data_IF_589717084937
#
_entry.id   IF_589717084937
#
_cell.length_a   1.000
_cell.length_b   1.000
_cell.length_c   1.000
_cell.angle_alpha   90.00
_cell.angle_beta   90.00
_cell.angle_gamma   90.00
#
_symmetry.space_group_name_H-M   'P 1'
#
loop_
_entity.id
_entity.type
_entity.pdbx_description
1 polymer ?
#
# COMPACT_ATOMS: atom_id res chain seq x y z
N UNK A 1 30.57 -0.30 -7.49
CA UNK A 1 29.06 -0.95 -7.21
C UNK A 1 28.76 0.48 -6.53
N UNK A 2 27.71 1.32 -5.93
CA UNK A 2 27.72 1.83 -4.60
C UNK A 2 26.75 0.74 -3.80
N UNK A 3 27.13 0.37 -2.70
CA UNK A 3 26.43 -0.41 -1.55
C UNK A 3 25.02 -0.19 -1.25
N UNK A 4 24.14 -0.43 -1.84
CA UNK A 4 23.10 -0.23 -1.37
C UNK A 4 22.63 -0.81 -0.42
N UNK A 5 22.15 -0.33 0.57
CA UNK A 5 21.46 -0.47 2.20
C UNK A 5 20.00 -0.99 2.05
N UNK A 6 19.68 -0.82 1.02
CA UNK A 6 18.28 -1.17 0.63
C UNK A 6 17.61 -2.40 0.99
N UNK A 7 18.70 -3.65 0.89
CA UNK A 7 18.27 -5.21 1.22
C UNK A 7 18.03 -5.53 2.56
N UNK A 8 18.84 -4.41 3.50
CA UNK A 8 18.74 -4.43 4.78
C UNK A 8 17.28 -3.72 5.54
N UNK A 9 17.06 -2.48 5.11
CA UNK A 9 15.49 -2.16 5.17
C UNK A 9 14.56 -3.31 5.77
N UNK A 10 14.39 -4.65 4.89
CA UNK A 10 12.88 -5.29 5.55
C UNK A 10 13.48 -6.25 6.89
N UNK A 11 14.80 -6.27 6.45
CA UNK A 11 14.88 -7.40 7.68
C UNK A 11 15.02 -6.47 9.32
N UNK A 12 15.78 -5.87 8.35
CA UNK A 12 15.80 -4.54 10.25
C UNK A 12 14.68 -3.96 10.82
N UNK A 13 13.42 -3.54 9.77
CA UNK A 13 12.44 -3.52 10.22
C UNK A 13 11.62 -4.75 10.92
N UNK A 14 11.62 -6.03 10.34
CA UNK A 14 11.03 -7.28 11.16
C UNK A 14 11.53 -7.50 12.13
N UNK A 15 12.92 -6.90 12.83
CA UNK A 15 13.62 -7.40 13.77
C UNK A 15 12.82 -6.34 14.61
N UNK A 16 12.73 -5.04 14.43
CA UNK A 16 12.30 -4.03 15.12
C UNK A 16 10.53 -4.17 16.10
N UNK A 17 10.09 -4.71 14.51
CA UNK A 17 8.68 -4.55 15.11
C UNK A 17 8.59 -6.11 16.07
N UNK A 18 9.46 -7.02 15.75
CA UNK A 18 9.76 -8.55 16.76
C UNK A 18 9.63 -8.07 18.15
N UNK A 19 11.28 -7.15 17.99
CA UNK A 19 11.43 -6.53 19.57
C UNK A 19 10.39 -5.80 20.15
N UNK A 20 9.63 -4.68 19.39
CA UNK A 20 8.22 -3.98 20.13
C UNK A 20 7.86 -5.04 20.75
N UNK A 21 7.32 -5.69 19.99
CA UNK A 21 6.35 -7.37 20.51
C UNK A 21 6.75 -7.66 21.76
N UNK A 22 7.70 -8.22 21.69
CA UNK A 22 8.10 -9.24 22.79
C UNK A 22 8.78 -8.36 24.18
N UNK A 23 9.27 -7.19 23.95
CA UNK A 23 9.82 -6.19 25.01
C UNK A 23 8.68 -5.22 25.60
N UNK A 24 7.68 -5.21 24.73
CA UNK A 24 6.31 -4.55 25.45
C UNK A 24 5.81 -5.68 26.47
N UNK A 25 5.59 -6.91 25.84
CA UNK A 25 4.85 -7.90 26.66
C UNK A 25 5.66 -8.88 27.33
N UNK A 26 7.09 -8.60 27.22
CA UNK A 26 7.47 -8.97 28.45
C UNK A 26 7.56 -7.82 30.06
N UNK A 27 7.79 -6.52 29.69
CA UNK A 27 7.86 -5.80 30.87
C UNK A 27 5.87 -5.52 31.48
N UNK A 28 5.25 -5.79 30.32
CA UNK A 28 3.68 -5.16 31.02
C UNK A 28 2.79 -6.12 31.35
N UNK A 29 3.19 -7.73 30.53
CA UNK A 29 2.76 -8.86 30.94
C UNK A 29 2.94 -9.53 32.26
N UNK A 30 1.78 -10.08 32.86
CA UNK A 30 1.69 -10.77 34.05
C UNK A 30 2.77 -11.87 34.29
N UNK A 31 3.94 -12.20 35.01
CA UNK A 31 5.11 -13.04 35.59
C UNK A 31 5.16 -14.39 34.92
N UNK A 32 3.22 -14.13 35.70
CA UNK A 32 2.92 -15.98 36.25
C UNK A 32 2.29 -16.22 35.31
N UNK A 33 1.83 -15.64 34.22
CA UNK A 33 1.39 -15.82 32.91
C UNK A 33 2.19 -16.14 31.36
N UNK A 34 3.56 -15.16 31.74
CA UNK A 34 4.54 -15.51 30.41
C UNK A 34 5.17 -16.61 30.55
N UNK A 35 4.83 -16.74 29.11
CA UNK A 35 5.56 -18.42 28.66
C UNK A 35 6.35 -18.37 27.65
N UNK A 36 7.69 -19.02 27.32
CA UNK A 36 7.78 -18.83 25.94
C UNK A 36 6.64 -19.10 24.95
N UNK A 37 5.59 -20.11 25.17
CA UNK A 37 4.95 -20.29 23.97
C UNK A 37 4.28 -19.49 23.40
N UNK A 38 3.34 -18.51 24.54
CA UNK A 38 3.24 -17.05 23.92
C UNK A 38 3.92 -16.24 23.34
N UNK A 39 5.29 -16.04 24.05
CA UNK A 39 5.99 -15.28 22.81
C UNK A 39 6.27 -15.12 21.91
N UNK A 40 6.63 -16.78 21.80
CA UNK A 40 6.82 -17.45 19.87
C UNK A 40 5.28 -17.24 19.69
N UNK A 41 4.67 -17.57 19.74
CA UNK A 41 3.25 -17.80 19.00
C UNK A 41 2.42 -16.33 18.65
N UNK A 42 2.58 -15.33 19.24
CA UNK A 42 2.62 -14.21 18.86
C UNK A 42 3.35 -13.55 18.11
N UNK A 43 4.83 -13.54 17.96
CA UNK A 43 5.82 -13.49 17.06
C UNK A 43 5.32 -14.11 15.58
N UNK A 44 5.65 -15.68 16.13
CA UNK A 44 5.16 -16.17 14.68
C UNK A 44 3.88 -15.70 13.48
N UNK A 45 2.77 -15.11 14.72
CA UNK A 45 1.59 -14.79 14.33
C UNK A 45 1.88 -13.61 13.50
N UNK A 46 2.20 -12.50 13.63
CA UNK A 46 2.77 -11.56 13.07
C UNK A 46 3.42 -11.59 12.35
N UNK A 47 4.27 -12.58 12.05
CA UNK A 47 5.46 -12.82 10.92
C UNK A 47 4.73 -13.53 9.72
N UNK A 48 3.47 -14.49 9.97
CA UNK A 48 2.84 -15.10 9.00
C UNK A 48 1.82 -14.12 8.50
N UNK A 49 1.05 -13.02 8.95
CA UNK A 49 0.26 -11.74 8.69
C UNK A 49 0.79 -11.42 8.20
N UNK A 50 1.85 -10.68 8.62
CA UNK A 50 2.83 -9.98 7.86
C UNK A 50 3.40 -10.11 6.53
N UNK A 51 4.05 -11.31 6.13
CA UNK A 51 3.95 -11.92 5.20
C UNK A 51 2.83 -12.26 4.03
N UNK A 52 1.36 -12.33 4.51
CA UNK A 52 0.54 -12.63 3.75
C UNK A 52 -0.08 -11.51 3.25
N UNK A 53 0.19 -10.30 3.90
CA UNK A 53 -0.53 -9.01 3.42
C UNK A 53 0.80 -8.17 2.77
N UNK A 54 1.92 -8.36 3.18
CA UNK A 54 3.62 -7.59 2.31
C UNK A 54 3.29 -6.74 3.35
N UNK A 55 3.31 -6.54 4.28
CA UNK A 55 3.43 -5.59 5.63
C UNK A 55 4.46 -4.67 5.32
N UNK A 56 5.71 -5.41 4.68
CA UNK A 56 6.78 -5.12 5.00
C UNK A 56 7.58 -4.36 3.26
N UNK A 57 6.34 -4.68 2.73
CA UNK A 57 6.53 -4.37 0.92
C UNK A 57 6.62 -2.70 0.92
N UNK A 58 7.14 -1.91 1.54
CA UNK A 58 7.02 -0.50 1.25
C UNK A 58 7.92 0.19 0.05
N UNK A 59 7.14 0.74 -1.19
CA UNK A 59 8.24 0.55 -2.46
C UNK A 59 8.64 2.51 -2.07
N UNK A 60 9.28 3.36 -2.80
CA UNK A 60 9.48 4.66 -2.61
C UNK A 60 8.88 5.71 -2.89
N UNK A 61 7.68 4.85 -3.71
CA UNK A 61 6.05 6.10 -4.09
C UNK A 61 5.23 5.79 -2.85
N UNK A 62 5.48 4.78 -2.38
CA UNK A 62 4.19 4.32 -1.24
C UNK A 62 3.38 5.70 -0.63
N UNK A 63 2.95 6.23 -0.61
CA UNK A 63 2.47 7.60 0.26
C UNK A 63 1.48 6.50 1.68
N UNK A 64 1.64 7.99 2.39
CA UNK A 64 1.01 8.00 3.89
C UNK A 64 0.17 6.88 3.83
N UNK A 65 -1.40 7.49 3.13
CA UNK A 65 -1.95 6.67 3.52
C UNK A 65 -2.29 5.29 3.09
N UNK A 66 -1.32 4.79 2.01
CA UNK A 66 -1.32 2.81 1.42
C UNK A 66 -0.63 2.35 2.37
N UNK A 67 0.11 3.20 3.61
CA UNK A 67 0.90 2.74 4.81
C UNK A 67 -0.21 2.79 6.13
N UNK A 68 -0.97 3.66 6.21
CA UNK A 68 -2.31 3.52 7.15
C UNK A 68 -3.03 2.30 7.14
N UNK A 69 -3.32 2.16 5.55
CA UNK A 69 -4.20 1.00 5.41
C UNK A 69 -3.37 -0.34 5.99
N UNK A 70 -2.05 -0.60 5.15
CA UNK A 70 -1.01 -1.73 6.02
C UNK A 70 -1.30 -1.73 7.10
N UNK A 71 -0.96 -0.99 8.31
CA UNK A 71 -1.45 -0.87 9.34
C UNK A 71 -2.30 -1.19 9.92
N UNK A 72 -3.63 -0.47 9.80
CA UNK A 72 -4.95 -0.91 9.85
C UNK A 72 -5.33 -2.68 9.38
N UNK A 73 -5.07 -2.92 8.33
CA UNK A 73 -4.87 -4.35 8.08
C UNK A 73 -4.29 -5.49 9.33
N UNK A 74 -3.18 -5.24 9.01
CA UNK A 74 -2.39 -5.84 9.59
C UNK A 74 -2.28 -5.93 11.38
N UNK A 75 -2.84 -4.87 12.29
CA UNK A 75 -2.72 -4.81 13.33
C UNK A 75 -4.67 -5.17 13.70
N UNK A 76 -5.48 -5.62 13.01
CA UNK A 76 -7.21 -5.97 12.83
C UNK A 76 -6.83 -7.61 12.70
N UNK A 77 -5.75 -8.16 11.94
CA UNK A 77 -5.67 -9.44 12.45
C UNK A 77 -4.91 -10.11 13.34
N UNK A 78 -3.65 -9.37 13.70
CA UNK A 78 -3.21 -9.34 14.85
C UNK A 78 -3.75 -8.95 16.09
N UNK A 79 -4.65 -8.50 16.80
CA UNK A 79 -5.83 -8.31 17.37
C UNK A 79 -6.21 -9.91 17.55
N UNK A 80 -7.04 -9.96 16.72
CA UNK A 80 -7.89 -11.40 16.19
C UNK A 80 -6.89 -12.85 16.65
N UNK A 81 -6.01 -12.93 16.40
CA UNK A 81 -4.75 -13.62 16.40
C UNK A 81 -4.39 -14.18 17.91
N UNK A 82 -4.16 -12.67 18.53
CA UNK A 82 -3.62 -11.97 20.10
C UNK A 82 -4.44 -13.13 20.80
N UNK A 83 -6.07 -12.54 20.32
CA UNK A 83 -7.18 -13.15 21.42
C UNK A 83 -7.38 -14.61 21.29
N UNK A 84 -7.71 -15.29 20.03
CA UNK A 84 -7.50 -16.78 19.65
C UNK A 84 -6.86 -17.68 20.27
N UNK A 85 -5.25 -17.10 20.81
CA UNK A 85 -4.43 -17.75 22.29
C UNK A 85 -4.81 -17.96 23.06
N UNK A 86 -6.03 -17.37 23.91
CA UNK A 86 -6.69 -16.98 25.08
C UNK A 86 -8.06 -18.19 24.59
N UNK A 87 -8.40 -18.19 23.68
CA UNK A 87 -9.83 -18.91 23.11
C UNK A 87 -8.97 -20.38 22.94
N UNK A 88 -8.29 -20.85 22.19
CA UNK A 88 -7.41 -21.64 21.79
C UNK A 88 -6.94 -23.08 23.29
N UNK A 89 -5.56 -22.15 23.45
CA UNK A 89 -4.79 -22.56 24.85
C UNK A 89 -5.30 -22.20 26.33
N UNK A 90 -6.44 -21.41 26.75
CA UNK A 90 -7.18 -21.19 27.59
C UNK A 90 -6.84 -20.99 28.87
N UNK A 91 -6.34 -20.49 28.55
CA UNK A 91 -6.10 -19.79 29.75
C UNK A 91 -7.17 -18.69 30.07
N UNK A 92 -8.22 -19.15 29.85
CA UNK A 92 -9.64 -18.20 29.68
C UNK A 92 -9.65 -16.86 30.76
N UNK A 93 -8.87 -16.54 31.62
CA UNK A 93 -8.94 -15.53 32.09
C UNK A 93 -8.05 -14.59 31.40
N UNK A 94 -8.88 -13.04 30.87
CA UNK A 94 -8.76 -12.28 30.49
C UNK A 94 -7.92 -11.47 31.29
N UNK A 95 -6.32 -11.24 31.39
CA UNK A 95 -5.34 -10.58 32.29
C UNK A 95 -5.49 -9.03 32.09
N UNK A 96 -5.69 -8.65 33.26
CA UNK A 96 -5.95 -6.81 33.22
C UNK A 96 -4.96 -5.99 32.17
N UNK A 97 -3.81 -6.33 31.71
CA UNK A 97 -3.02 -5.61 31.09
C UNK A 97 -3.14 -5.87 29.43
N UNK A 98 -3.54 -7.22 29.05
CA UNK A 98 -3.62 -7.60 27.51
C UNK A 98 -4.43 -6.37 27.07
N UNK A 99 -5.27 -5.72 27.01
CA UNK A 99 -5.38 -4.31 26.32
C UNK A 99 -4.25 -3.45 26.04
N UNK A 100 -3.76 -3.47 27.15
CA UNK A 100 -2.47 -2.32 27.60
C UNK A 100 -1.66 -2.26 26.65
N UNK A 101 -1.19 -4.41 26.46
CA UNK A 101 -0.23 -4.30 25.70
C UNK A 101 -0.08 -4.31 24.19
N UNK A 102 -1.75 -4.68 23.99
CA UNK A 102 -1.93 -4.18 22.66
C UNK A 102 -1.84 -2.86 21.79
N UNK A 103 -2.57 -1.85 22.86
CA UNK A 103 -2.47 -0.75 22.59
C UNK A 103 -1.19 0.60 22.77
N UNK A 104 -0.09 -0.41 23.42
CA UNK A 104 1.40 0.07 23.24
C UNK A 104 2.05 -0.68 21.99
N UNK A 105 1.95 -2.11 21.76
CA UNK A 105 2.17 -2.64 20.52
C UNK A 105 1.41 -1.85 19.19
N UNK A 106 0.49 -1.63 19.10
CA UNK A 106 -0.10 -0.71 17.77
C UNK A 106 0.66 0.71 17.97
N UNK A 107 0.39 1.60 18.85
CA UNK A 107 1.37 2.64 19.24
C UNK A 107 1.98 3.01 18.76
N UNK A 108 3.48 1.85 19.14
CA UNK A 108 5.05 1.49 19.04
C UNK A 108 4.96 1.11 17.81
N UNK A 109 4.50 0.46 17.31
CA UNK A 109 4.98 -0.13 15.71
C UNK A 109 4.34 0.77 14.79
N UNK A 110 3.10 1.60 15.01
CA UNK A 110 2.93 2.89 14.21
C UNK A 110 3.49 3.72 14.29
N UNK A 111 4.27 4.27 15.46
CA UNK A 111 5.30 5.40 15.46
C UNK A 111 6.44 5.28 14.89
N UNK A 112 6.82 3.99 15.36
CA UNK A 112 8.41 3.45 14.45
C UNK A 112 8.30 3.66 12.92
N UNK A 113 6.67 2.61 12.35
CA UNK A 113 6.51 3.14 10.92
C UNK A 113 6.61 4.27 10.25
N UNK A 114 5.80 5.11 10.48
CA UNK A 114 5.84 6.39 10.48
C UNK A 114 6.71 7.13 10.11
N UNK A 115 7.52 7.09 11.33
CA UNK A 115 8.78 7.63 11.64
C UNK A 115 9.84 7.45 10.94
N UNK A 116 9.73 6.14 10.08
CA UNK A 116 10.77 5.72 9.40
C UNK A 116 10.10 6.03 8.12
N UNK A 117 9.26 5.86 7.90
CA UNK A 117 8.77 6.71 6.46
C UNK A 117 8.91 7.89 5.81
N UNK A 118 9.22 8.87 6.99
CA UNK A 118 9.39 10.35 7.52
C UNK A 118 11.12 10.28 6.87
N UNK A 119 11.82 9.43 7.69
CA UNK A 119 12.79 9.85 8.06
C UNK A 119 13.95 9.79 6.74
N UNK A 120 13.26 8.05 5.98
CA UNK A 120 13.50 7.82 4.82
C UNK A 120 13.12 8.58 3.40
N UNK A 121 12.04 9.46 3.56
CA UNK A 121 11.39 10.27 2.87
C UNK A 121 12.29 11.96 2.95
N UNK A 122 12.83 12.22 3.55
CA UNK A 122 13.16 13.51 4.51
C UNK A 122 15.21 13.48 3.79
N UNK A 123 15.30 12.26 3.95
CA UNK A 123 17.33 11.25 3.81
C UNK A 123 17.55 11.50 2.45
N UNK A 124 16.13 10.86 1.65
CA UNK A 124 16.38 11.07 0.55
C UNK A 124 16.31 12.79 -0.26
N UNK A 125 15.25 13.57 0.58
CA UNK A 125 15.29 14.60 -0.24
C UNK A 125 16.42 15.61 0.00
N UNK A 126 17.36 14.79 0.67
CA UNK A 126 18.98 15.88 1.04
C UNK A 126 19.76 14.90 -0.47
N UNK A 127 19.08 14.54 -1.34
CA UNK A 127 19.88 13.73 -2.05
C UNK A 127 21.04 12.49 -1.83
N UNK A 128 20.60 11.99 -0.88
CA UNK A 128 20.94 10.34 -0.14
C UNK A 128 20.34 9.25 -0.99
N UNK A 129 20.72 8.12 -1.24
CA UNK A 129 20.38 7.15 -1.36
C UNK A 129 19.26 7.23 -2.58
N UNK A 130 19.77 8.24 -3.75
CA UNK A 130 18.96 8.33 -5.10
C UNK A 130 19.45 7.02 -5.89
N UNK A 131 18.43 6.85 -6.71
CA UNK A 131 18.34 5.97 -7.86
C UNK A 131 18.65 7.32 -9.15
N UNK A 132 19.80 6.74 -10.05
CA UNK A 132 19.96 7.47 -11.31
C UNK A 132 19.30 6.61 -12.36
N UNK A 133 18.47 7.90 -13.31
CA UNK A 133 17.39 7.26 -14.05
C UNK A 133 17.58 7.60 -15.13
N UNK A 134 17.23 7.20 -16.67
CA UNK A 134 17.26 8.02 -17.71
C UNK A 134 16.13 7.38 -18.26
N UNK A 135 15.45 7.94 -19.55
CA UNK A 135 13.92 7.58 -20.36
C UNK A 135 14.48 7.85 -21.34
N UNK A 136 13.72 6.57 -22.22
CA UNK A 136 14.37 6.11 -23.97
C UNK A 136 12.52 6.42 -24.37
N UNK A 137 12.92 7.06 -25.40
CA UNK A 137 11.37 7.80 -25.96
C UNK A 137 10.78 8.88 -25.11
N UNK A 138 10.63 9.75 -25.91
CA UNK A 138 9.94 10.82 -25.22
C UNK A 138 8.56 11.36 -25.86
N UNK A 139 7.31 10.75 -25.24
CA UNK A 139 6.16 11.10 -24.95
C UNK A 139 5.31 11.37 -23.78
N UNK A 140 4.24 11.68 -24.06
CA UNK A 140 3.28 12.89 -23.19
C UNK A 140 3.46 11.91 -21.70
N UNK A 141 3.81 10.63 -21.85
CA UNK A 141 3.54 9.97 -20.18
C UNK A 141 4.55 9.89 -19.60
N UNK A 142 6.11 10.05 -20.60
CA UNK A 142 7.32 9.91 -20.25
C UNK A 142 8.25 11.38 -19.70
N UNK A 143 7.48 12.57 -20.38
CA UNK A 143 7.54 14.01 -19.79
C UNK A 143 6.48 14.04 -18.44
N UNK A 144 5.70 13.19 -18.33
CA UNK A 144 4.58 13.00 -17.19
C UNK A 144 5.70 12.53 -15.78
N UNK A 145 6.84 11.46 -16.29
CA UNK A 145 7.80 10.95 -15.47
C UNK A 145 8.71 11.74 -14.84
N UNK A 146 9.29 12.26 -16.01
CA UNK A 146 10.31 13.15 -15.87
C UNK A 146 9.95 14.45 -15.00
N UNK A 147 8.37 14.75 -15.23
CA UNK A 147 8.30 16.03 -14.49
C UNK A 147 7.98 15.51 -12.86
N UNK A 148 7.98 14.54 -12.79
CA UNK A 148 7.62 13.67 -11.14
C UNK A 148 8.98 13.73 -10.36
N UNK A 149 9.83 13.19 -11.93
CA UNK A 149 11.28 13.45 -10.94
C UNK A 149 11.91 14.22 -10.25
N UNK A 150 11.77 15.34 -11.36
CA UNK A 150 11.86 17.01 -11.16
C UNK A 150 11.31 17.01 -9.80
N UNK A 151 10.42 17.36 -9.72
CA UNK A 151 9.70 17.93 -9.25
C UNK A 151 9.12 17.09 -7.05
N UNK A 152 9.48 15.58 -7.25
CA UNK A 152 9.59 15.35 -5.97
C UNK A 152 10.68 14.38 -5.61
N UNK A 153 11.72 15.44 -5.27
CA UNK A 153 12.84 15.26 -5.06
C UNK A 153 13.02 14.11 -3.73
N UNK A 154 11.98 13.80 -2.65
CA UNK A 154 12.09 13.13 -1.93
C UNK A 154 11.52 11.64 -2.38
N UNK A 155 11.10 11.12 -3.84
CA UNK A 155 10.99 10.08 -3.80
C UNK A 155 12.77 9.28 -4.43
N UNK A 156 13.58 10.37 -4.23
CA UNK A 156 14.61 9.99 -4.66
C UNK A 156 15.32 9.32 -5.55
N UNK A 157 14.76 10.19 -7.04
CA UNK A 157 15.64 9.98 -7.83
C UNK A 157 16.23 11.05 -8.68
N UNK A 158 17.53 10.57 -9.35
CA UNK A 158 18.24 11.51 -10.19
C UNK A 158 17.94 11.32 -11.63
N UNK A 159 16.95 12.42 -12.26
CA UNK A 159 16.62 11.97 -13.59
C UNK A 159 18.08 12.54 -14.50
N UNK A 160 18.26 12.09 -15.32
CA UNK A 160 19.80 12.14 -15.88
C UNK A 160 20.05 13.25 -17.58
N UNK A 161 18.61 12.03 -17.83
CA UNK A 161 18.43 12.71 -19.28
C UNK A 161 17.68 11.72 -20.42
N UNK A 162 17.25 12.10 -20.75
CA UNK A 162 16.59 11.31 -22.00
C UNK A 162 17.40 10.92 -23.24
N UNK A 163 16.64 9.47 -24.06
CA UNK A 163 17.41 9.38 -25.72
C UNK A 163 16.07 9.34 -26.35
N UNK A 164 15.99 9.80 -27.73
CA UNK A 164 15.27 9.40 -28.74
C UNK A 164 15.87 9.37 -30.07
N UNK A 165 15.10 8.50 -30.57
CA UNK A 165 15.82 8.71 -32.43
C UNK A 165 15.06 10.01 -33.48
N UNK A 166 14.32 10.87 -32.15
CA UNK A 166 13.79 12.19 -32.96
C UNK A 166 15.18 13.37 -32.22
N UNK A 167 15.57 13.82 -33.16
CA UNK A 167 16.80 14.73 -32.30
C UNK A 167 15.83 16.33 -32.03
N UNK A 168 16.60 16.20 -30.16
CA UNK A 168 16.04 17.66 -29.23
C UNK A 168 16.70 18.65 -29.41
N UNK A 169 16.59 20.04 -29.38
CA UNK A 169 16.87 21.15 -29.48
C UNK A 169 17.33 21.51 -27.21
N UNK A 170 17.03 19.94 -26.30
CA UNK A 170 17.14 20.51 -25.32
C UNK A 170 18.65 19.64 -24.56
N UNK A 171 19.17 20.89 -23.65
CA UNK A 171 20.11 20.47 -22.47
C UNK A 171 20.34 18.76 -21.81
N UNK A 172 18.67 18.27 -21.52
CA UNK A 172 18.35 16.78 -21.41
C UNK A 172 18.08 15.70 -22.30
N UNK A 173 18.94 15.98 -23.51
CA UNK A 173 18.79 14.84 -25.01
C UNK A 173 20.40 14.49 -24.79
N UNK A 174 20.00 13.26 -24.44
CA UNK A 174 21.49 12.76 -23.94
C UNK A 174 21.93 11.96 -25.62
N UNK A 175 21.32 11.92 -26.79
CA UNK A 175 21.38 10.60 -27.80
C UNK A 175 20.27 10.09 -28.65
N UNK A 176 20.37 8.85 -29.39
CA UNK A 176 19.65 8.87 -29.81
C UNK A 176 19.72 7.11 -29.33
N UNK A 177 18.89 6.36 -29.69
CA UNK A 177 18.81 4.86 -29.26
C UNK A 177 20.22 4.20 -29.23
N UNK A 178 20.91 3.75 -29.97
CA UNK A 178 21.60 3.34 -29.84
C UNK A 178 23.23 4.22 -28.72
N UNK A 179 23.08 5.29 -28.64
CA UNK A 179 23.73 6.06 -27.59
C UNK A 179 23.72 5.64 -26.21
N UNK A 180 22.63 4.92 -26.19
CA UNK A 180 21.96 4.65 -24.68
C UNK A 180 23.27 3.60 -24.04
N UNK A 181 23.25 2.83 -24.81
CA UNK A 181 24.38 1.39 -23.72
C UNK A 181 25.93 2.32 -24.01
N UNK A 182 26.11 2.66 -24.60
CA UNK A 182 27.66 4.00 -24.36
C UNK A 182 27.48 4.46 -23.60
N UNK A 183 26.30 5.29 -23.08
CA UNK A 183 26.16 6.06 -21.97
C UNK A 183 25.89 5.40 -20.92
N UNK A 184 24.67 4.50 -20.87
CA UNK A 184 25.37 3.30 -19.43
C UNK A 184 26.19 2.60 -18.89
N UNK A 185 27.34 2.47 -20.25
CA UNK A 185 28.46 1.91 -19.72
C UNK A 185 29.14 2.78 -18.82
N UNK A 186 29.47 4.14 -19.56
CA UNK A 186 30.32 5.25 -19.13
C UNK A 186 29.48 6.15 -17.52
N UNK A 187 28.76 5.84 -17.27
CA UNK A 187 27.55 6.54 -16.10
C UNK A 187 27.14 5.64 -15.88
N UNK A 188 26.86 5.71 -14.41
CA UNK A 188 25.88 4.86 -13.21
C UNK A 188 24.43 5.01 -13.59
N UNK A 189 23.83 4.14 -14.55
CA UNK A 189 22.51 4.21 -14.21
C UNK A 189 21.88 2.69 -13.28
N UNK A 190 20.99 2.88 -12.96
CA UNK A 190 19.83 2.50 -11.61
C UNK A 190 18.63 1.90 -12.48
N UNK A 191 18.57 2.76 -13.22
CA UNK A 191 16.58 2.43 -13.74
C UNK A 191 16.72 2.73 -15.31
N UNK A 192 16.07 2.25 -16.23
CA UNK A 192 15.74 2.63 -17.24
C UNK A 192 14.06 2.14 -17.59
N UNK A 193 13.90 3.69 -18.19
CA UNK A 193 12.35 3.94 -18.43
C UNK A 193 11.96 4.37 -20.03
N UNK A 194 11.28 2.99 -20.19
CA UNK A 194 11.05 3.01 -21.64
C UNK A 194 9.60 3.37 -22.44
N UNK A 195 9.31 3.85 -22.94
CA UNK A 195 8.20 4.36 -23.87
C UNK A 195 7.65 3.02 -24.43
N UNK A 196 6.33 2.31 -24.23
CA UNK A 196 6.19 1.55 -24.81
C UNK A 196 5.08 1.92 -26.29
N UNK A 197 5.43 2.98 -26.72
CA UNK A 197 4.50 3.91 -27.93
C UNK A 197 5.59 4.09 -29.03
N UNK A 198 6.42 3.93 -28.35
CA UNK A 198 7.89 5.06 -29.33
C UNK A 198 8.97 3.66 -29.59
N UNK A 199 9.10 2.53 -28.81
CA UNK A 199 9.90 1.65 -29.13
C UNK A 199 9.36 0.09 -29.76
N UNK A 200 10.03 -0.47 -30.82
CA UNK A 200 9.44 -1.63 -31.07
C UNK A 200 10.04 -2.57 -29.97
N UNK A 201 9.36 -4.08 -30.09
CA UNK A 201 9.23 -5.51 -29.30
C UNK A 201 11.05 -5.48 -29.67
N UNK A 202 11.80 -5.66 -30.43
CA UNK A 202 13.31 -5.50 -30.76
C UNK A 202 13.70 -4.65 -30.08
N UNK A 203 13.77 -3.21 -29.99
CA UNK A 203 14.62 -2.68 -29.38
C UNK A 203 14.13 -2.65 -27.34
N UNK A 204 12.71 -3.10 -27.55
CA UNK A 204 12.86 -3.27 -26.19
C UNK A 204 13.42 -4.40 -25.59
N UNK A 205 13.33 -5.78 -26.55
CA UNK A 205 14.17 -6.88 -26.31
C UNK A 205 15.78 -6.57 -26.29
N UNK A 206 16.42 -6.07 -27.02
CA UNK A 206 17.65 -5.34 -26.69
C UNK A 206 18.18 -4.81 -25.91
N UNK A 207 17.67 -3.66 -25.48
CA UNK A 207 17.53 -3.00 -24.09
C UNK A 207 17.41 -3.88 -22.90
N UNK A 208 16.42 -4.87 -22.70
CA UNK A 208 16.30 -5.66 -21.85
C UNK A 208 17.29 -6.56 -21.26
N UNK A 209 17.65 -7.36 -22.72
CA UNK A 209 18.80 -8.12 -22.38
C UNK A 209 20.40 -7.22 -22.01
N UNK A 210 20.26 -6.25 -22.19
CA UNK A 210 21.45 -4.96 -21.93
C UNK A 210 21.00 -4.48 -20.29
N UNK A 211 20.02 -4.36 -19.66
CA UNK A 211 19.96 -3.90 -18.57
C UNK A 211 20.01 -5.35 -17.67
N UNK A 212 19.59 -6.31 -17.81
CA UNK A 212 19.79 -8.18 -17.39
C UNK A 212 21.26 -7.98 -17.24
N UNK A 213 21.41 -7.89 -18.35
CA UNK A 213 23.66 -8.22 -17.95
C UNK A 213 24.03 -7.12 -17.30
N UNK A 214 23.63 -5.96 -16.45
CA UNK A 214 24.22 -4.98 -15.76
C UNK A 214 23.64 -4.79 -14.67
N UNK A 215 22.65 -5.46 -14.22
CA UNK A 215 21.39 -5.25 -13.33
C UNK A 215 20.83 -3.75 -12.90
N UNK A 216 20.51 -3.48 -13.88
CA UNK A 216 19.84 -2.27 -14.53
C UNK A 216 18.52 -2.63 -14.59
N UNK A 217 17.31 -1.69 -13.70
CA UNK A 217 15.80 -1.93 -13.77
C UNK A 217 15.35 -1.74 -14.77
N UNK A 218 14.75 -2.01 -15.78
CA UNK A 218 13.85 -1.63 -17.10
C UNK A 218 12.65 -1.63 -16.77
N UNK A 219 11.96 -0.58 -16.65
CA UNK A 219 11.00 -0.45 -16.66
C UNK A 219 10.05 0.27 -18.15
N UNK A 220 8.84 -0.17 -18.06
CA UNK A 220 8.29 0.15 -19.05
C UNK A 220 7.13 1.21 -18.53
N UNK A 221 6.85 1.96 -19.67
CA UNK A 221 5.91 3.07 -19.34
C UNK A 221 4.76 2.82 -20.28
N UNK A 222 3.71 2.98 -19.97
CA UNK A 222 2.19 2.03 -21.54
C UNK A 222 1.75 3.59 -21.48
N UNK A 223 1.18 3.93 -22.48
CA UNK A 223 -0.02 4.83 -23.17
C UNK A 223 -0.93 5.38 -22.24
N UNK A 224 -0.69 6.27 -21.72
CA UNK A 224 -1.61 6.87 -19.92
C UNK A 224 -2.59 7.51 -20.26
N UNK A 225 -2.22 8.56 -21.08
CA UNK A 225 -2.91 10.14 -21.07
C UNK A 225 -4.09 10.31 -21.08
N UNK A 226 -4.72 9.17 -21.38
CA UNK A 226 -6.15 9.03 -22.09
C UNK A 226 -7.02 7.51 -21.43
N UNK A 227 -6.19 7.12 -20.97
CA UNK A 227 -6.84 5.11 -20.50
C UNK A 227 -6.69 5.27 -19.00
N UNK A 228 -5.93 5.77 -18.76
CA UNK A 228 -5.88 5.45 -17.24
C UNK A 228 -5.91 5.85 -16.18
N UNK A 229 -7.50 6.00 -15.61
CA UNK A 229 -8.51 6.86 -14.69
C UNK A 229 -7.59 6.16 -13.30
N UNK A 230 -7.74 6.35 -11.83
CA UNK A 230 -7.60 5.85 -10.82
C UNK A 230 -8.32 4.45 -10.29
N UNK A 231 -8.83 4.35 -11.55
CA UNK A 231 -9.99 3.00 -11.30
C UNK A 231 -9.78 2.31 -12.02
N UNK A 232 -8.99 1.58 -12.68
CA UNK A 232 -8.21 0.84 -13.95
C UNK A 232 -8.12 0.16 -13.10
N UNK A 233 -8.13 -1.75 -13.13
CA UNK A 233 -7.44 -2.62 -12.90
C UNK A 233 -6.67 -3.40 -13.87
N UNK A 234 -5.33 -3.94 -13.62
CA UNK A 234 -4.53 -4.91 -14.55
C UNK A 234 -5.10 -6.11 -14.07
N UNK A 235 -5.84 -7.01 -15.51
CA UNK A 235 -5.99 -8.34 -15.35
C UNK A 235 -4.87 -9.44 -15.92
N UNK A 236 -4.73 -10.35 -15.53
CA UNK A 236 -3.64 -11.54 -16.14
C UNK A 236 -4.46 -12.48 -16.79
N UNK A 237 -4.80 -12.84 -18.10
CA UNK A 237 -5.39 -13.61 -18.96
C UNK A 237 -4.42 -14.89 -19.01
N UNK A 238 -4.40 -16.15 -18.62
CA UNK A 238 -3.42 -17.33 -19.05
C UNK A 238 -1.91 -17.03 -18.69
N UNK A 239 -1.91 -16.18 -17.57
CA UNK A 239 -0.42 -15.40 -17.09
C UNK A 239 0.50 -14.76 -17.69
N UNK A 240 -0.05 -14.93 -19.64
CA UNK A 240 0.53 -13.95 -20.65
C UNK A 240 -0.04 -12.90 -20.68
N UNK A 241 -1.11 -12.83 -21.01
CA UNK A 241 -1.74 -11.96 -21.71
C UNK A 241 -2.33 -10.71 -20.44
N UNK A 242 -1.86 -9.52 -20.57
CA UNK A 242 -2.02 -8.70 -19.82
C UNK A 242 -3.19 -7.50 -20.02
N UNK A 243 -4.94 -7.47 -19.68
CA UNK A 243 -5.91 -7.09 -19.63
C UNK A 243 -6.14 -5.83 -19.06
N UNK A 244 -6.47 -4.36 -19.08
CA UNK A 244 -6.98 -3.11 -19.04
C UNK A 244 -8.34 -3.13 -18.82
N UNK A 245 -8.96 -3.39 -17.67
CA UNK A 245 -10.34 -3.50 -17.51
C UNK A 245 -10.87 -1.75 -17.10
N UNK A 246 -11.08 -1.28 -18.22
CA UNK A 246 -11.15 0.53 -17.74
C UNK A 246 -12.35 0.80 -17.44
N UNK A 247 -13.71 0.14 -17.30
CA UNK A 247 -14.59 0.55 -16.74
C UNK A 247 -15.09 0.04 -15.42
N UNK A 248 -14.10 -0.58 -14.56
CA UNK A 248 -14.16 -0.45 -13.20
C UNK A 248 -14.85 0.29 -11.88
N UNK A 249 -16.07 0.63 -11.21
CA UNK A 249 -16.93 1.21 -10.48
C UNK A 249 -16.07 1.11 -9.12
N UNK A 250 -15.66 2.22 -8.60
CA UNK A 250 -15.18 2.07 -6.92
C UNK A 250 -15.37 0.66 -6.15
N UNK A 251 -17.10 0.30 -6.24
CA UNK A 251 -17.66 -0.81 -6.05
C UNK A 251 -16.97 -2.09 -6.30
N UNK A 252 -16.52 -2.01 -7.77
CA UNK A 252 -16.10 -3.31 -8.00
C UNK A 252 -14.92 -4.07 -7.31
N UNK A 253 -14.52 -3.23 -6.30
CA UNK A 253 -13.07 -3.90 -5.88
C UNK A 253 -13.80 -4.60 -4.39
N UNK A 254 -13.71 -5.59 -4.77
CA UNK A 254 -14.26 -6.00 -3.68
C UNK A 254 -14.07 -5.71 -1.62
N UNK A 255 -13.05 -5.07 -1.75
CA UNK A 255 -12.77 -4.27 -0.46
C UNK A 255 -13.74 -2.93 -0.12
N UNK A 256 -13.92 -2.40 -1.27
CA UNK A 256 -15.04 -1.38 -1.41
C UNK A 256 -16.39 -1.84 -1.12
N UNK A 257 -16.79 -3.31 -1.80
CA UNK A 257 -17.84 -3.49 -1.44
C UNK A 257 -18.17 -3.94 -0.21
N UNK A 258 -17.22 -4.26 0.34
CA UNK A 258 -17.14 -5.42 1.70
C UNK A 258 -17.28 -4.19 2.64
N UNK A 259 -16.41 -3.08 2.94
CA UNK A 259 -16.46 -1.72 3.46
C UNK A 259 -17.78 -0.92 3.42
N UNK A 260 -18.40 -0.92 2.28
CA UNK A 260 -19.80 -0.30 2.33
C UNK A 260 -20.90 -1.07 2.67
N UNK A 261 -20.66 -2.64 2.21
CA UNK A 261 -21.75 -3.19 3.20
C UNK A 261 -21.42 -3.65 4.83
N UNK A 262 -20.57 -3.41 5.60
CA UNK A 262 -20.56 -3.13 6.69
C UNK A 262 -20.67 -1.66 7.35
N UNK A 263 -20.06 -0.94 6.84
CA UNK A 263 -21.07 0.49 6.58
C UNK A 263 -22.03 0.65 7.15
N UNK A 264 -22.85 0.29 6.14
CA UNK A 264 -24.58 0.48 5.72
C UNK A 264 -25.65 -0.45 6.76
N UNK A 265 -24.94 -1.50 7.49
CA UNK A 265 -25.15 -2.69 8.24
C UNK A 265 -24.90 -1.72 9.80
N UNK A 266 -23.76 -1.49 10.20
CA UNK A 266 -23.42 -0.52 10.98
C UNK A 266 -24.29 0.80 11.41
N UNK A 267 -24.66 1.54 10.27
CA UNK A 267 -25.77 2.26 10.31
C UNK A 267 -27.11 2.63 10.53
N UNK A 268 -27.51 1.12 9.76
CA UNK A 268 -28.78 0.78 9.73
C UNK A 268 -29.10 0.23 11.25
N UNK A 269 -28.08 -0.61 12.04
CA UNK A 269 -28.49 -0.60 13.01
C UNK A 269 -28.10 0.74 14.16
N UNK A 270 -27.59 1.90 14.00
CA UNK A 270 -27.63 2.65 14.83
C UNK A 270 -28.55 3.61 14.59
N UNK A 271 -29.14 3.71 13.26
CA UNK A 271 -30.15 4.29 12.94
C UNK A 271 -32.05 3.56 13.63
N UNK A 272 -31.29 2.38 13.64
CA UNK A 272 -32.81 1.26 14.30
C UNK A 272 -32.70 1.66 15.94
N UNK A 273 -31.43 1.73 16.55
CA UNK A 273 -30.92 1.73 18.26
C UNK A 273 -31.31 2.99 18.57
N UNK A 274 -31.18 4.24 17.49
CA UNK A 274 -30.78 5.02 18.80
C UNK A 274 -32.00 6.25 17.97
N UNK A 275 -32.46 6.36 16.76
CA UNK A 275 -32.98 7.33 16.33
C UNK A 275 -34.91 6.41 16.41
N UNK A 276 -35.05 5.46 15.62
CA UNK A 276 -36.06 4.44 15.55
C UNK A 276 -36.92 4.21 16.42
N UNK A 277 -36.36 3.45 17.77
CA UNK A 277 -36.45 3.42 19.04
C UNK A 277 -37.01 4.46 19.75
N UNK A 278 -37.07 5.27 19.78
CA UNK A 278 -37.48 6.84 20.27
C UNK A 278 -38.79 7.27 19.59
N UNK A 279 -37.97 7.40 18.37
CA UNK A 279 -39.25 8.10 16.93
C UNK A 279 -40.36 7.05 17.21
N UNK A 280 -40.31 6.09 16.83
CA UNK A 280 -41.80 5.25 16.61
C UNK A 280 -42.84 5.21 17.57
N UNK A 281 -42.08 5.14 18.93
CA UNK A 281 -43.14 5.75 20.29
C UNK A 281 -43.75 6.85 19.73
N UNK A 282 -43.04 7.80 19.40
CA UNK A 282 -43.79 9.21 19.66
C UNK A 282 -44.67 9.67 18.42
N UNK A 283 -43.88 9.14 17.43
CA UNK A 283 -45.15 9.04 15.98
C UNK A 283 -46.49 8.70 16.55
N UNK A 284 -46.29 7.24 17.22
CA UNK A 284 -47.42 6.21 17.46
C UNK A 284 -48.48 7.42 18.58
N UNK A 285 -48.11 7.78 19.46
CA UNK A 285 -48.52 8.28 19.70
C UNK A 285 -49.29 9.78 19.65
N UNK A 286 -48.31 10.80 18.69
CA UNK A 286 -49.42 11.53 17.86
C UNK A 286 -50.19 11.15 17.03
N UNK A 287 -49.96 9.93 16.36
CA UNK A 287 -50.72 9.73 15.13
C UNK A 287 -52.20 8.92 16.22
N UNK A 288 -52.10 8.56 17.34
CA UNK A 288 -53.50 8.26 17.84
C UNK A 288 -54.07 8.84 18.65
N UNK A 289 -53.51 10.27 18.91
CA UNK A 289 -54.19 11.37 19.22
C UNK A 289 -54.88 11.83 17.84
N UNK A 290 -54.90 11.66 16.67
CA UNK A 290 -55.31 12.43 15.62
C UNK A 290 -56.13 11.81 14.94
N UNK A 291 -55.54 10.42 14.77
CA UNK A 291 -56.54 9.32 13.64
C UNK A 291 -56.48 8.23 14.46
N UNK A 292 -58.07 7.58 14.53
CA UNK A 292 -58.38 6.37 15.02
C UNK A 292 -57.48 4.76 14.03
N UNK A 293 -56.58 5.63 12.85
CA UNK A 293 -55.98 5.06 11.86
C UNK A 293 -54.47 3.57 12.74
N UNK A 294 -54.25 2.95 11.76
CA UNK A 294 -52.91 2.09 11.94
C UNK A 294 -51.60 3.29 11.63
N UNK A 295 -50.92 2.90 12.78
CA UNK A 295 -49.57 3.72 12.36
C UNK A 295 -48.76 3.65 11.20
N UNK A 296 -49.11 2.39 10.72
CA UNK A 296 -48.34 1.80 9.46
C UNK A 296 -49.60 1.45 8.31
N UNK A 297 -49.52 2.24 7.25
CA UNK A 297 -50.26 1.76 6.17
C UNK A 297 -49.54 0.53 5.11
N UNK A 298 -50.23 -0.31 5.42
CA UNK A 298 -49.59 -1.53 3.85
C UNK A 298 -50.63 -1.60 2.45
N UNK A 299 -50.00 -1.43 1.79
CA UNK A 299 -50.17 -0.97 0.81
C UNK A 299 -49.95 -2.11 -0.34
N UNK A 300 -50.00 -3.11 -0.77
CA UNK A 300 -49.99 -4.16 -1.78
C UNK A 300 -49.46 -3.54 -3.21
N UNK A 301 -48.46 -3.99 -3.16
CA UNK A 301 -47.99 -3.23 -4.80
C UNK A 301 -48.18 -4.56 -5.80
N UNK A 302 -49.42 -4.39 -6.85
CA UNK A 302 -49.63 -5.26 -7.85
C UNK A 302 -48.40 -5.34 -8.71
#
# INVERSE_FOLDING_TARGET
MKKRYSHFIKPIQIVIDLFIINIITYFVYDKEYLNIFFLSYISGFWLITSYFFGFYEVYRYTITLQLLKLLVKQFLFFIFGYFAYFGIFREGAIVNNQFLILILTIIGISFVKLSWLFLLKKYRSFGNNFRTTIVIGLDDSSKNIIKLFKNKSNLGYKYLGFFSDKIYKDKEYLGNLDAVFEYATKHVVDEIYCSLTLLSNEQIKKINKFALDRDIFLKLIPNSSELYSKNQSIEYYDDSLMVLNVNKLPFDFAENFYLKRIFDILFSIFVCLFILSWLIPILWVIVKLESEGPLVFKQGRE
#
